data_IF_428359304014
#
_entry.id   IF_428359304014
#
_cell.length_a   1.000
_cell.length_b   1.000
_cell.length_c   1.000
_cell.angle_alpha   90.00
_cell.angle_beta   90.00
_cell.angle_gamma   90.00
#
_symmetry.space_group_name_H-M   'P 1'
#
loop_
_entity.id
_entity.type
_entity.pdbx_description
1 polymer ?
#
# COMPACT_ATOMS: atom_id res chain seq x y z
N UNK A 1 -19.45 72.20 43.41
CA UNK A 1 -19.30 71.88 41.77
C UNK A 1 -17.85 71.86 41.44
N UNK A 2 -17.04 71.15 40.80
CA UNK A 2 -17.01 69.31 40.37
C UNK A 2 -16.55 68.51 40.43
N UNK A 3 -16.99 67.20 40.80
CA UNK A 3 -16.02 66.05 41.37
C UNK A 3 -14.75 65.43 40.02
N UNK A 4 -13.37 65.18 39.94
CA UNK A 4 -12.77 64.53 39.16
C UNK A 4 -13.18 63.20 39.49
N UNK A 5 -13.45 62.34 38.37
CA UNK A 5 -13.55 60.83 38.61
C UNK A 5 -12.50 59.72 38.09
N UNK A 6 -11.94 59.24 39.21
CA UNK A 6 -10.57 58.64 38.85
C UNK A 6 -11.32 56.96 38.37
N UNK A 7 -10.38 56.25 37.20
CA UNK A 7 -10.50 55.24 37.51
C UNK A 7 -11.01 53.93 37.40
N UNK A 8 -10.83 53.29 36.20
CA UNK A 8 -10.23 51.86 35.98
C UNK A 8 -10.86 51.62 34.65
N UNK A 9 -10.12 51.20 33.65
CA UNK A 9 -9.97 50.11 32.63
C UNK A 9 -9.98 49.00 32.99
N UNK A 10 -10.13 48.05 33.41
CA UNK A 10 -10.21 46.34 33.20
C UNK A 10 -10.18 45.96 31.99
N UNK A 11 -8.97 45.59 31.70
CA UNK A 11 -8.63 45.08 30.25
C UNK A 11 -8.76 43.69 30.51
N UNK A 12 -9.45 43.01 30.58
CA UNK A 12 -9.60 41.65 30.91
C UNK A 12 -8.98 40.65 29.52
N UNK A 13 -7.39 40.38 29.00
CA UNK A 13 -7.13 39.79 28.94
C UNK A 13 -7.31 38.37 28.97
N UNK A 14 -8.22 37.86 28.24
CA UNK A 14 -8.37 36.06 27.85
C UNK A 14 -7.47 36.02 27.37
N UNK A 15 -6.71 35.06 28.27
CA UNK A 15 -5.53 34.40 27.53
C UNK A 15 -6.19 32.96 27.03
N UNK A 16 -6.56 33.16 25.77
CA UNK A 16 -6.74 32.07 24.99
C UNK A 16 -5.64 30.93 25.35
N UNK A 17 -5.88 30.08 25.96
CA UNK A 17 -4.61 29.23 26.06
C UNK A 17 -4.27 28.39 24.69
N UNK A 18 -3.21 29.14 24.17
CA UNK A 18 -2.81 28.50 22.98
C UNK A 18 -2.55 27.19 22.44
N UNK A 19 -3.39 26.46 22.00
CA UNK A 19 -3.18 25.14 21.78
C UNK A 19 -1.66 24.59 21.28
N UNK A 20 -0.97 23.43 21.88
CA UNK A 20 0.38 23.26 22.19
C UNK A 20 0.38 23.21 20.00
N UNK A 21 1.18 24.03 19.61
CA UNK A 21 1.16 23.88 17.96
C UNK A 21 1.34 22.37 17.59
N UNK A 22 0.53 21.85 16.75
CA UNK A 22 0.49 20.53 16.27
C UNK A 22 1.88 20.24 15.97
N UNK A 23 2.42 18.81 16.39
CA UNK A 23 3.40 18.18 15.96
C UNK A 23 3.51 17.67 14.81
N UNK A 24 4.23 18.55 14.01
CA UNK A 24 4.48 18.07 12.61
C UNK A 24 5.38 16.88 12.58
N UNK A 25 4.93 15.71 11.61
CA UNK A 25 6.28 14.57 11.52
C UNK A 25 6.49 13.98 10.30
N UNK A 26 5.79 15.34 8.90
CA UNK A 26 6.06 14.81 7.81
C UNK A 26 5.69 15.55 6.82
N UNK A 27 5.03 15.00 5.41
CA UNK A 27 4.61 15.74 4.32
C UNK A 27 4.41 14.86 3.54
N UNK A 28 3.26 14.92 2.41
CA UNK A 28 2.60 14.01 1.33
C UNK A 28 2.50 14.98 0.29
N UNK A 29 2.99 14.87 -0.29
CA UNK A 29 1.98 16.10 -1.77
C UNK A 29 2.41 17.32 -1.16
N UNK A 30 2.93 17.87 -0.46
CA UNK A 30 2.93 19.11 0.12
C UNK A 30 2.16 19.54 0.97
N UNK A 31 1.43 18.38 1.52
CA UNK A 31 0.46 18.88 3.12
C UNK A 31 1.21 18.30 3.77
N UNK A 32 1.08 18.79 5.09
CA UNK A 32 1.57 18.57 6.28
C UNK A 32 0.61 17.46 7.13
N UNK A 33 1.87 16.62 7.46
CA UNK A 33 1.14 15.30 8.01
C UNK A 33 1.77 15.35 9.83
N UNK A 34 0.26 15.09 10.37
CA UNK A 34 0.34 15.60 11.95
C UNK A 34 0.96 14.35 12.83
N UNK A 35 1.70 14.19 14.03
CA UNK A 35 1.62 13.15 15.22
C UNK A 35 0.06 12.66 15.66
N UNK A 36 -0.59 13.74 15.83
CA UNK A 36 -2.13 13.24 16.44
C UNK A 36 -3.15 12.87 15.19
N UNK A 37 -2.37 12.62 13.62
CA UNK A 37 -3.03 11.63 13.01
C UNK A 37 -2.62 10.35 12.88
N UNK A 38 -1.59 10.17 13.22
CA UNK A 38 -1.25 8.38 13.74
C UNK A 38 -1.70 7.94 14.58
N UNK A 39 -2.97 7.35 14.58
CA UNK A 39 -3.59 6.80 15.41
C UNK A 39 -3.71 5.26 15.69
N UNK A 40 -4.23 4.47 16.47
CA UNK A 40 -4.07 3.43 16.85
C UNK A 40 -3.86 2.71 18.47
N UNK A 41 -4.13 1.87 18.59
CA UNK A 41 -3.87 1.64 20.28
C UNK A 41 -2.89 0.54 20.43
N UNK A 42 -2.68 0.00 19.38
CA UNK A 42 -1.06 -0.63 19.53
C UNK A 42 -0.09 -0.15 18.77
N UNK A 43 1.03 -0.69 18.90
CA UNK A 43 2.21 -0.66 17.42
C UNK A 43 2.09 -0.79 16.23
N UNK A 44 1.27 -1.99 16.29
CA UNK A 44 0.98 -2.78 14.39
C UNK A 44 -0.16 -1.53 14.07
N UNK A 45 -1.36 -1.14 14.72
CA UNK A 45 -2.25 0.26 14.23
C UNK A 45 -1.64 0.98 13.73
N UNK A 46 -0.66 1.14 15.06
CA UNK A 46 -0.03 3.20 14.58
C UNK A 46 0.89 2.52 12.87
N UNK A 47 1.40 1.59 12.96
CA UNK A 47 2.38 1.42 11.79
C UNK A 47 1.44 1.08 10.58
N UNK A 48 0.36 0.44 10.98
CA UNK A 48 -1.29 0.83 9.44
C UNK A 48 -1.33 2.40 9.33
N UNK A 49 -1.56 2.85 10.32
CA UNK A 49 -1.71 4.23 10.39
C UNK A 49 -0.74 5.10 9.37
N UNK A 50 0.07 4.94 10.00
CA UNK A 50 1.44 6.22 9.40
C UNK A 50 1.77 5.46 8.08
N UNK A 51 1.49 4.04 7.77
CA UNK A 51 1.71 3.92 5.79
C UNK A 51 0.60 4.30 5.52
N UNK A 52 -0.63 4.37 5.66
CA UNK A 52 -1.70 4.46 4.97
C UNK A 52 -1.92 6.16 5.10
N UNK A 53 -1.16 7.08 5.97
CA UNK A 53 -1.10 8.68 5.35
C UNK A 53 0.01 8.47 4.46
N UNK A 54 1.44 8.33 4.83
CA UNK A 54 2.49 8.43 3.73
C UNK A 54 2.40 7.73 2.51
N UNK A 55 2.60 6.62 2.46
CA UNK A 55 2.79 5.44 1.70
C UNK A 55 1.99 5.23 0.66
N UNK A 56 0.54 5.13 0.98
CA UNK A 56 -0.39 4.23 -0.04
C UNK A 56 -0.94 5.17 -0.81
N UNK A 57 -0.93 6.76 -0.65
CA UNK A 57 -1.29 7.23 -1.60
C UNK A 57 -0.72 7.75 -3.22
N UNK A 58 1.52 7.47 -2.57
CA UNK A 58 2.28 7.34 -3.28
C UNK A 58 2.07 5.90 -4.30
N UNK A 59 1.52 5.03 -3.68
CA UNK A 59 1.56 3.19 -4.22
C UNK A 59 0.19 3.72 -5.26
N UNK A 60 -0.92 4.08 -4.83
CA UNK A 60 -1.83 4.16 -5.05
C UNK A 60 -2.05 5.53 -6.62
N UNK A 61 -1.21 6.24 -6.30
CA UNK A 61 -1.15 6.73 -7.61
C UNK A 61 0.05 6.37 -8.65
N UNK A 62 1.12 5.54 -8.31
CA UNK A 62 1.98 4.13 -9.13
C UNK A 62 0.80 3.76 -10.13
N UNK A 63 0.17 2.47 -9.02
CA UNK A 63 -1.18 2.01 -9.52
C UNK A 63 -1.78 2.83 -11.04
N UNK A 64 -2.44 3.51 -10.21
CA UNK A 64 -2.82 4.45 -11.37
C UNK A 64 -2.56 4.88 -13.03
N UNK A 65 -1.33 5.28 -12.58
CA UNK A 65 -0.06 5.91 -13.72
C UNK A 65 0.21 4.52 -14.42
N UNK A 66 0.01 3.43 -13.84
CA UNK A 66 0.51 2.16 -14.66
C UNK A 66 -0.46 0.70 -14.78
N UNK A 67 -1.96 1.49 -14.78
CA UNK A 67 -2.63 0.74 -14.72
C UNK A 67 -3.44 0.39 -16.40
N UNK A 68 -3.46 1.13 -17.38
CA UNK A 68 -3.47 1.48 -18.62
C UNK A 68 -2.63 -0.03 -19.06
N UNK A 69 -1.57 0.24 -19.07
CA UNK A 69 -0.68 -1.09 -19.46
C UNK A 69 -0.68 -2.41 -18.50
N UNK A 70 -0.96 -2.62 -17.34
CA UNK A 70 -1.71 -3.27 -16.59
C UNK A 70 -2.70 -4.12 -17.06
N UNK A 71 -3.53 -3.57 -17.94
CA UNK A 71 -4.62 -3.91 -18.15
C UNK A 71 -4.36 -5.66 -19.18
N UNK A 72 -5.56 -7.16 -18.66
CA UNK A 72 -5.32 -7.94 -19.48
C UNK A 72 -6.32 -8.05 -20.52
N UNK A 73 -5.18 -9.02 -21.71
CA UNK A 73 -5.46 -9.43 -22.86
C UNK A 73 -6.66 -10.21 -22.48
N UNK A 74 -7.78 -9.83 -23.80
CA UNK A 74 -8.46 -11.56 -23.72
C UNK A 74 -8.07 -12.24 -23.76
N UNK A 75 -6.77 -12.95 -24.52
CA UNK A 75 -6.66 -13.86 -24.63
C UNK A 75 -5.57 -14.37 -23.34
N UNK A 76 -5.10 -13.38 -22.59
CA UNK A 76 -4.26 -13.91 -21.14
C UNK A 76 -5.70 -14.30 -19.92
N UNK A 77 -7.06 -13.50 -20.13
CA UNK A 77 -7.79 -14.27 -19.42
C UNK A 77 -8.75 -15.56 -19.74
N UNK A 78 -8.75 -15.64 -21.04
CA UNK A 78 -8.93 -17.03 -21.48
C UNK A 78 -8.72 -18.40 -20.91
N UNK A 79 -6.76 -17.95 -20.72
CA UNK A 79 -5.78 -18.83 -20.18
C UNK A 79 -5.84 -18.91 -19.05
N UNK A 80 -6.20 -18.04 -18.20
CA UNK A 80 -6.20 -18.06 -16.95
C UNK A 80 -7.60 -18.96 -16.38
N UNK A 81 -8.54 -18.10 -17.15
CA UNK A 81 -9.82 -19.19 -16.91
C UNK A 81 -9.56 -20.62 -17.34
N UNK A 82 -8.85 -21.37 -18.24
CA UNK A 82 -8.87 -22.38 -17.98
C UNK A 82 -7.71 -23.30 -17.14
N UNK A 83 -7.09 -22.30 -16.90
CA UNK A 83 -6.10 -22.74 -15.90
C UNK A 83 -6.80 -23.30 -14.40
N UNK A 84 -7.18 -22.34 -14.09
CA UNK A 84 -8.55 -22.23 -12.76
C UNK A 84 -9.16 -23.42 -12.71
N UNK A 85 -10.02 -23.62 -14.52
CA UNK A 85 -11.16 -24.58 -14.36
C UNK A 85 -10.06 -25.87 -14.32
N UNK A 86 -8.75 -26.29 -14.63
CA UNK A 86 -8.01 -27.47 -14.51
C UNK A 86 -7.70 -27.82 -13.83
N UNK A 87 -7.16 -26.44 -12.59
CA UNK A 87 -6.92 -26.87 -11.11
C UNK A 87 -7.86 -27.60 -9.86
N UNK A 88 -9.07 -26.56 -10.85
CA UNK A 88 -10.14 -27.14 -9.62
C UNK A 88 -11.05 -28.85 -9.84
N UNK A 89 -10.71 -29.13 -11.13
CA UNK A 89 -11.04 -30.66 -11.81
C UNK A 89 -9.86 -31.61 -11.21
N UNK A 90 -8.57 -31.01 -10.95
CA UNK A 90 -7.84 -32.28 -10.47
C UNK A 90 -7.32 -32.16 -8.81
N UNK A 91 -7.60 -30.86 -8.20
CA UNK A 91 -7.14 -30.40 -6.96
C UNK A 91 -8.19 -31.15 -5.96
N UNK A 92 -9.39 -31.07 -6.68
CA UNK A 92 -10.90 -31.04 -5.57
C UNK A 92 -11.10 -29.74 -4.79
N UNK A 93 -10.14 -29.15 -4.79
CA UNK A 93 -10.36 -27.50 -4.44
C UNK A 93 -10.24 -26.58 -5.45
N UNK A 94 -10.66 -25.69 -4.68
CA UNK A 94 -9.95 -24.25 -6.00
C UNK A 94 -11.15 -23.25 -6.02
N UNK A 95 -10.25 -21.94 -6.50
CA UNK A 95 -11.03 -20.91 -6.34
C UNK A 95 -12.22 -21.22 -7.71
N UNK A 96 -13.70 -20.70 -7.50
CA UNK A 96 -14.66 -21.19 -8.57
C UNK A 96 -14.64 -19.65 -9.05
N UNK A 97 -14.29 -19.26 -10.17
CA UNK A 97 -14.88 -18.08 -10.94
C UNK A 97 -16.14 -17.79 -11.26
N UNK A 98 -16.51 -16.76 -10.54
CA UNK A 98 -18.43 -16.59 -10.67
C UNK A 98 -18.64 -16.63 -11.69
N UNK A 99 -20.07 -17.31 -11.57
CA UNK A 99 -20.94 -17.85 -12.86
C UNK A 99 -21.22 -16.38 -13.78
N UNK A 100 -21.36 -15.50 -13.27
CA UNK A 100 -22.10 -14.34 -13.98
C UNK A 100 -20.84 -13.59 -14.72
N UNK A 101 -20.85 -13.05 -15.98
CA UNK A 101 -19.56 -13.36 -16.67
C UNK A 101 -19.29 -11.77 -16.10
N UNK A 102 -20.14 -10.57 -15.97
CA UNK A 102 -19.59 -9.00 -15.52
C UNK A 102 -18.96 -9.55 -14.54
N UNK A 103 -18.72 -10.10 -13.76
CA UNK A 103 -18.15 -10.47 -12.40
C UNK A 103 -16.83 -11.22 -12.26
N UNK A 104 -17.29 -12.47 -13.10
CA UNK A 104 -15.71 -13.12 -13.64
C UNK A 104 -14.74 -11.98 -14.56
N UNK A 105 -15.30 -11.48 -15.65
CA UNK A 105 -14.59 -10.43 -16.02
C UNK A 105 -14.02 -9.16 -15.18
N UNK A 106 -14.65 -9.28 -14.54
CA UNK A 106 -14.06 -8.22 -12.91
C UNK A 106 -12.83 -9.14 -12.49
N UNK A 107 -13.54 -10.03 -11.96
CA UNK A 107 -12.18 -11.01 -10.94
C UNK A 107 -11.32 -11.38 -11.83
N UNK A 108 -10.81 -11.69 -13.09
CA UNK A 108 -9.91 -12.10 -13.74
C UNK A 108 -9.18 -10.63 -14.33
N UNK A 109 -9.99 -9.41 -14.45
CA UNK A 109 -8.90 -8.36 -14.92
C UNK A 109 -8.37 -7.79 -13.40
N UNK A 110 -9.14 -7.74 -12.32
CA UNK A 110 -8.07 -7.47 -10.96
C UNK A 110 -6.78 -8.65 -10.33
N UNK A 111 -7.24 -10.06 -10.60
CA UNK A 111 -6.05 -11.13 -10.59
C UNK A 111 -5.06 -10.83 -11.88
N UNK A 112 -5.11 -10.59 -12.62
CA UNK A 112 -4.04 -10.78 -13.78
C UNK A 112 -3.48 -9.22 -13.69
N UNK A 113 -4.66 -8.11 -13.75
CA UNK A 113 -3.95 -7.00 -14.00
C UNK A 113 -3.09 -6.67 -12.29
N UNK A 114 -3.13 -7.02 -11.23
CA UNK A 114 -2.54 -7.35 -9.98
C UNK A 114 -0.55 -8.05 -10.60
N UNK A 115 -1.09 -9.05 -10.84
CA UNK A 115 0.39 -9.99 -11.43
C UNK A 115 1.01 -8.89 -12.45
N UNK A 116 0.58 -8.79 -13.10
CA UNK A 116 1.20 -7.29 -14.13
C UNK A 116 2.02 -6.31 -13.43
N UNK A 117 1.24 -5.58 -12.63
CA UNK A 117 1.69 -4.26 -11.56
C UNK A 117 2.80 -5.18 -11.23
N UNK A 118 2.50 -5.99 -10.43
CA UNK A 118 3.70 -6.50 -9.27
C UNK A 118 4.68 -6.72 -9.98
N UNK A 119 4.31 -7.72 -11.26
CA UNK A 119 6.10 -7.50 -12.09
C UNK A 119 6.64 -6.82 -12.46
N UNK A 120 5.68 -5.60 -12.99
CA UNK A 120 6.40 -4.24 -13.34
C UNK A 120 7.19 -3.69 -12.75
N UNK A 121 6.64 -3.05 -10.97
CA UNK A 121 7.06 -3.22 -9.88
C UNK A 121 8.84 -3.65 -9.58
N UNK A 122 8.40 -5.35 -10.01
CA UNK A 122 10.09 -5.76 -9.72
C UNK A 122 10.93 -5.69 -10.69
N UNK A 123 10.44 -5.75 -12.01
CA UNK A 123 11.32 -5.06 -13.11
C UNK A 123 11.91 -3.59 -12.76
N UNK A 124 11.04 -2.81 -12.97
CA UNK A 124 11.59 -1.28 -12.79
C UNK A 124 12.65 -1.06 -11.63
N UNK A 125 12.37 -1.50 -10.09
CA UNK A 125 12.67 -1.20 -8.92
C UNK A 125 13.72 -2.65 -8.54
N UNK A 126 14.38 -3.19 -9.63
CA UNK A 126 15.77 -4.17 -9.09
C UNK A 126 15.06 -5.36 -8.39
N UNK A 127 14.20 -6.15 -8.38
CA UNK A 127 13.44 -7.01 -7.97
C UNK A 127 13.65 -7.14 -6.68
N UNK A 128 14.25 -8.70 -5.90
CA UNK A 128 13.75 -8.84 -4.64
C UNK A 128 12.75 -9.89 -4.44
N UNK A 129 12.74 -10.13 -3.41
CA UNK A 129 11.88 -11.36 -2.88
C UNK A 129 10.44 -10.74 -2.84
N UNK A 130 9.42 -11.80 -3.12
CA UNK A 130 7.98 -11.72 -3.19
C UNK A 130 7.56 -11.97 -1.52
N UNK A 131 6.12 -11.40 -1.54
CA UNK A 131 5.38 -11.50 -0.15
C UNK A 131 4.04 -12.26 -0.50
N UNK A 132 4.00 -13.22 -0.80
CA UNK A 132 2.47 -14.00 -0.88
C UNK A 132 1.41 -13.69 -0.18
N UNK A 133 0.30 -12.93 -0.90
CA UNK A 133 -1.01 -11.91 -0.06
C UNK A 133 -2.28 -12.85 -0.30
N UNK A 134 -3.57 -12.52 0.19
CA UNK A 134 -4.70 -12.88 -0.36
C UNK A 134 -5.20 -12.96 -2.03
N UNK A 135 -4.63 -11.74 -2.31
CA UNK A 135 -5.10 -10.61 -3.69
C UNK A 135 -4.06 -11.97 -4.34
N UNK A 136 -2.65 -12.42 -4.51
CA UNK A 136 -2.04 -12.81 -5.18
C UNK A 136 -0.32 -12.09 -4.06
N UNK A 137 0.66 -12.49 -5.01
CA UNK A 137 2.32 -12.02 -4.55
C UNK A 137 2.24 -10.37 -5.02
N UNK A 138 2.63 -9.81 -3.72
CA UNK A 138 3.11 -8.64 -3.77
C UNK A 138 5.00 -8.46 -4.31
N UNK A 139 5.56 -7.61 -4.50
CA UNK A 139 6.63 -7.28 -5.10
C UNK A 139 7.35 -6.82 -3.99
N UNK A 140 7.74 -7.09 -2.78
CA UNK A 140 7.54 -7.06 -1.56
C UNK A 140 9.31 -5.72 -1.48
N UNK A 141 9.91 -6.47 -1.84
CA UNK A 141 11.42 -5.31 -1.62
C UNK A 141 11.42 -4.30 -2.68
N UNK A 142 10.88 -4.53 -4.07
CA UNK A 142 10.80 -3.77 -5.50
C UNK A 142 9.71 -2.44 -4.79
N UNK A 143 8.94 -2.60 -4.21
CA UNK A 143 7.36 -2.05 -3.54
C UNK A 143 8.51 -1.39 -2.59
N UNK A 144 9.17 -1.67 -1.57
CA UNK A 144 9.83 -0.70 -0.83
C UNK A 144 10.66 0.33 -1.51
N UNK A 145 11.89 -0.68 -2.40
CA UNK A 145 12.92 0.35 -2.99
C UNK A 145 11.84 1.32 -3.57
N UNK A 146 10.79 1.23 -4.93
CA UNK A 146 9.65 2.50 -4.99
C UNK A 146 9.30 3.59 -4.45
N UNK A 147 8.87 2.87 -2.89
CA UNK A 147 8.58 3.92 -1.93
C UNK A 147 9.53 4.63 -1.07
N UNK A 148 10.59 4.35 -0.78
CA UNK A 148 12.05 4.89 -0.78
C UNK A 148 12.42 5.89 -1.56
N UNK A 149 12.36 5.75 -3.22
CA UNK A 149 12.48 6.59 -4.27
C UNK A 149 11.85 7.68 -4.05
N UNK A 150 10.91 7.01 -3.81
CA UNK A 150 9.49 8.66 -3.91
C UNK A 150 9.92 9.64 -3.03
N UNK A 151 10.03 8.81 -1.92
CA UNK A 151 10.52 9.65 -0.42
C UNK A 151 11.86 10.79 -0.58
N UNK A 152 12.99 9.88 -1.54
CA UNK A 152 13.93 10.91 -2.03
C UNK A 152 13.70 11.72 -3.27
N UNK A 153 12.50 12.02 -4.37
CA UNK A 153 12.26 12.61 -5.00
C UNK A 153 11.23 13.75 -4.34
N UNK A 154 11.04 13.47 -2.96
CA UNK A 154 10.29 14.58 -2.43
C UNK A 154 8.74 14.26 -2.27
N UNK A 155 8.35 13.13 -2.84
CA UNK A 155 6.91 12.78 -2.92
C UNK A 155 6.47 12.67 -1.45
N UNK A 156 6.83 12.30 -0.87
CA UNK A 156 6.31 12.55 0.66
C UNK A 156 8.01 12.33 1.73
N UNK A 157 7.50 12.78 2.80
CA UNK A 157 8.97 12.82 3.41
C UNK A 157 8.31 12.19 5.16
N UNK A 158 9.11 11.57 5.57
CA UNK A 158 8.87 11.48 7.19
C UNK A 158 9.84 12.01 8.02
N UNK A 159 9.60 13.10 8.35
CA UNK A 159 10.65 13.44 9.33
C UNK A 159 11.36 13.12 10.63
N UNK A 160 10.08 12.72 11.42
CA UNK A 160 9.76 12.01 12.97
C UNK A 160 10.71 10.47 12.33
N UNK A 161 11.83 9.79 12.94
CA UNK A 161 12.66 9.00 12.50
C UNK A 161 11.63 7.65 13.36
N UNK A 162 10.92 7.91 14.44
CA UNK A 162 9.86 7.04 14.74
C UNK A 162 8.97 6.28 14.14
N UNK A 163 8.32 7.82 13.62
CA UNK A 163 7.45 7.37 12.58
C UNK A 163 8.00 6.85 11.34
N UNK A 164 8.91 7.03 10.49
CA UNK A 164 9.71 6.64 9.50
C UNK A 164 9.66 5.01 10.12
N UNK A 165 10.45 4.74 11.09
CA UNK A 165 10.73 3.23 11.55
C UNK A 165 9.38 2.33 11.40
N UNK A 166 8.26 3.22 12.33
CA UNK A 166 6.86 2.46 11.98
C UNK A 166 6.77 2.37 11.10
N UNK A 167 6.39 3.26 9.47
CA UNK A 167 5.86 3.39 8.54
C UNK A 167 6.61 1.99 8.01
N UNK A 168 8.17 2.03 7.81
CA UNK A 168 8.55 0.95 6.89
C UNK A 168 8.56 -0.47 7.69
N UNK A 169 7.96 -0.56 8.88
CA UNK A 169 8.34 -1.84 9.94
C UNK A 169 7.69 -3.15 8.99
N UNK A 170 6.57 -2.88 7.92
CA UNK A 170 6.40 -4.02 7.38
C UNK A 170 7.02 -4.43 6.03
N UNK A 171 8.34 -3.95 5.89
CA UNK A 171 8.87 -3.99 4.49
C UNK A 171 10.38 -4.92 5.19
N UNK A 172 10.66 -4.72 6.44
CA UNK A 172 11.66 -5.02 7.71
C UNK A 172 11.34 -5.97 8.12
N UNK A 173 10.30 -6.33 8.82
CA UNK A 173 9.76 -7.26 9.83
C UNK A 173 9.80 -8.69 9.26
N UNK A 174 10.35 -10.32 9.69
CA UNK A 174 10.04 -11.30 8.66
C UNK A 174 8.47 -11.83 8.62
N UNK A 175 7.91 -11.89 7.42
CA UNK A 175 7.20 -13.22 7.23
C UNK A 175 6.81 -14.35 7.00
N UNK A 176 7.78 -15.09 7.25
CA UNK A 176 8.50 -16.41 7.42
C UNK A 176 7.94 -17.19 6.33
N UNK A 177 6.85 -18.28 6.35
CA UNK A 177 6.71 -18.71 5.47
C UNK A 177 6.14 -18.42 3.66
N UNK A 178 5.61 -17.35 4.12
CA UNK A 178 4.88 -16.48 2.79
C UNK A 178 5.93 -15.87 1.96
N UNK A 179 6.93 -15.73 2.43
CA UNK A 179 7.79 -15.03 1.49
C UNK A 179 8.70 -16.15 0.49
N UNK A 180 8.75 -15.37 -0.68
CA UNK A 180 9.31 -16.13 -2.22
C UNK A 180 10.50 -15.70 -2.09
N UNK A 181 11.51 -16.46 -2.20
CA UNK A 181 12.90 -15.98 -1.94
C UNK A 181 13.46 -16.62 -3.25
N UNK A 182 12.92 -17.77 -3.82
CA UNK A 182 13.34 -18.84 -4.79
C UNK A 182 13.39 -18.30 -6.07
N UNK A 183 14.19 -17.81 -7.06
CA UNK A 183 14.29 -16.64 -8.23
C UNK A 183 13.48 -18.16 -9.26
N UNK A 184 12.99 -19.21 -9.21
CA UNK A 184 12.10 -19.96 -10.21
C UNK A 184 11.20 -19.91 -9.70
N UNK A 185 10.57 -19.90 -8.37
CA UNK A 185 9.45 -19.39 -7.75
C UNK A 185 9.13 -18.10 -8.02
N UNK A 186 9.64 -17.50 -7.61
CA UNK A 186 9.42 -15.44 -8.30
C UNK A 186 9.09 -15.77 -9.48
N UNK A 187 9.79 -16.25 -10.70
CA UNK A 187 9.53 -16.12 -12.20
C UNK A 187 8.18 -16.37 -12.63
N UNK A 188 8.07 -17.69 -12.06
CA UNK A 188 6.31 -18.40 -11.61
C UNK A 188 5.30 -17.72 -10.80
N UNK A 189 5.70 -17.05 -10.19
CA UNK A 189 4.86 -16.34 -9.13
C UNK A 189 4.45 -15.18 -10.31
N UNK A 190 5.36 -14.23 -10.73
CA UNK A 190 5.18 -13.07 -11.19
C UNK A 190 4.50 -13.02 -12.77
N UNK A 191 4.57 -14.94 -13.87
CA UNK A 191 3.80 -14.74 -14.96
C UNK A 191 2.75 -15.24 -14.66
N UNK A 192 1.60 -14.25 -15.39
CA UNK A 192 0.35 -13.83 -15.37
C UNK A 192 -0.44 -15.42 -16.19
N UNK A 193 0.29 -16.21 -16.65
CA UNK A 193 -0.41 -17.52 -16.94
C UNK A 193 0.05 -18.93 -15.83
N UNK A 194 1.07 -18.30 -14.98
CA UNK A 194 1.30 -19.68 -13.72
C UNK A 194 0.91 -19.43 -12.39
N UNK A 195 0.68 -17.59 -12.24
CA UNK A 195 0.33 -17.51 -10.86
C UNK A 195 -1.51 -18.21 -10.41
N UNK A 196 -2.11 -19.03 -11.50
CA UNK A 196 -3.71 -19.70 -11.47
C UNK A 196 -2.94 -21.06 -11.26
N UNK A 197 -2.67 -21.23 -9.62
CA UNK A 197 -2.67 -22.81 -9.60
C UNK A 197 -2.35 -23.95 -10.40
N UNK A 198 -1.59 -24.46 -9.93
CA UNK A 198 -1.11 -25.79 -10.67
C UNK A 198 -1.52 -27.42 -9.87
N UNK A 199 -2.20 -28.55 -10.67
CA UNK A 199 -1.88 -29.45 -9.55
C UNK A 199 -0.70 -29.77 -9.13
N UNK A 200 -0.77 -30.27 -8.31
CA UNK A 200 0.36 -30.81 -7.90
C UNK A 200 0.96 -32.47 -8.56
N UNK A 201 2.15 -32.45 -8.74
CA UNK A 201 2.71 -33.29 -9.64
C UNK A 201 2.90 -34.80 -8.82
#
# INVERSE_FOLDING_TARGET
>A
MRTIAGWLLLSWVLSAGAAEPRRQVGQVAGQPVYADQITGDSPQARADSARSLFMAPTLRRWIRDHAASARPTESEKQRAEAAIAAYAACSGNGYALPEDPALKEGVLSMLLGNVKLQKRLHDDYGGGRLLFQQAGVEAFDATRKMLEAREAEGGFAINDPDIRALAYDYWTRDHGAFMITDPDRIATALDVTSSMARCPA
#
